data_IF_714972970567
#
_entry.id   IF_714972970567
#
_cell.length_a   1.000
_cell.length_b   1.000
_cell.length_c   1.000
_cell.angle_alpha   90.00
_cell.angle_beta   90.00
_cell.angle_gamma   90.00
#
_symmetry.space_group_name_H-M   'P 1'
#
loop_
_entity.id
_entity.type
_entity.pdbx_description
1 polymer ?
#
# COMPACT_ATOMS: atom_id res chain seq x y z
N UNK A 1 11.90 10.14 2.17
CA UNK A 1 11.86 9.08 1.46
C UNK A 1 11.16 8.83 -0.15
N UNK A 2 9.88 8.58 -0.06
CA UNK A 2 9.16 8.17 -1.62
C UNK A 2 9.98 9.71 -2.43
N UNK A 3 10.34 10.38 -2.13
CA UNK A 3 11.03 11.42 -3.28
C UNK A 3 12.75 11.30 -3.68
N UNK A 4 13.13 10.12 -2.59
CA UNK A 4 14.68 9.26 -3.08
C UNK A 4 14.35 8.19 -3.59
N UNK A 5 12.97 7.53 -3.58
CA UNK A 5 12.67 6.22 -4.17
C UNK A 5 12.39 6.49 -5.52
N UNK A 6 11.72 7.66 -5.56
CA UNK A 6 10.78 8.04 -6.96
C UNK A 6 12.42 8.70 -7.94
N UNK A 7 13.21 9.51 -7.51
CA UNK A 7 14.65 9.80 -7.59
C UNK A 7 15.69 8.60 -8.16
N UNK A 8 15.22 7.53 -7.68
CA UNK A 8 16.02 6.52 -7.67
C UNK A 8 15.89 5.45 -8.64
N UNK A 9 14.53 5.44 -8.76
CA UNK A 9 13.35 4.83 -10.02
C UNK A 9 13.92 5.30 -11.55
N UNK A 10 13.52 6.69 -11.26
CA UNK A 10 13.81 7.59 -12.19
C UNK A 10 15.26 7.07 -12.87
N UNK A 11 16.44 7.55 -11.89
CA UNK A 11 17.75 7.05 -12.28
C UNK A 11 17.71 6.05 -13.23
N UNK A 12 17.05 4.73 -12.49
CA UNK A 12 17.42 3.57 -13.28
C UNK A 12 16.70 3.20 -14.39
N UNK A 13 15.30 3.37 -14.81
CA UNK A 13 14.87 3.63 -15.90
C UNK A 13 15.40 4.37 -16.85
N UNK A 14 16.22 5.87 -16.22
CA UNK A 14 17.12 6.36 -17.49
C UNK A 14 18.23 5.47 -17.55
N UNK A 15 19.38 5.15 -16.78
CA UNK A 15 20.31 4.24 -17.63
C UNK A 15 19.61 3.23 -17.73
N UNK A 16 18.78 2.43 -17.96
CA UNK A 16 18.05 1.28 -18.72
C UNK A 16 18.05 1.35 -20.35
N UNK A 17 16.91 2.93 -20.32
CA UNK A 17 17.17 3.17 -21.96
C UNK A 17 18.22 3.32 -22.38
N UNK A 18 19.70 4.55 -21.70
CA UNK A 18 20.52 4.27 -21.97
C UNK A 18 21.21 3.28 -22.38
N UNK A 19 21.00 1.75 -21.90
CA UNK A 19 21.80 0.60 -22.21
C UNK A 19 21.15 0.05 -23.18
N UNK A 20 19.52 0.09 -23.52
CA UNK A 20 18.72 -0.21 -24.68
C UNK A 20 19.29 0.59 -25.84
N UNK A 21 19.83 1.24 -25.90
CA UNK A 21 19.97 1.74 -26.97
C UNK A 21 21.11 2.03 -27.98
N UNK A 22 22.17 1.19 -27.04
CA UNK A 22 23.51 0.97 -27.74
C UNK A 22 23.87 -0.33 -28.29
N UNK A 23 23.03 -0.63 -28.96
CA UNK A 23 23.28 -2.48 -29.34
C UNK A 23 22.80 -2.15 -31.03
N UNK A 24 23.01 -1.05 -31.40
CA UNK A 24 22.98 -0.89 -33.09
C UNK A 24 23.10 0.87 -33.33
N UNK A 25 24.35 1.02 -33.84
CA UNK A 25 25.02 1.41 -34.81
C UNK A 25 26.58 2.33 -34.46
N UNK A 26 27.99 1.36 -35.21
CA UNK A 26 29.03 1.96 -35.29
C UNK A 26 29.19 3.67 -35.54
N UNK A 27 30.07 4.28 -34.96
CA UNK A 27 30.77 5.23 -35.68
C UNK A 27 30.72 6.66 -34.91
N UNK A 28 31.81 6.78 -34.35
CA UNK A 28 31.64 8.67 -34.02
C UNK A 28 31.64 9.05 -32.57
N UNK A 29 32.79 9.09 -32.12
CA UNK A 29 32.44 9.88 -30.34
C UNK A 29 32.85 11.74 -31.26
N UNK A 30 31.98 12.32 -30.54
CA UNK A 30 32.12 13.39 -30.39
C UNK A 30 31.82 13.89 -28.80
N UNK A 31 32.50 14.47 -28.18
CA UNK A 31 32.82 15.00 -27.16
C UNK A 31 32.16 16.03 -26.68
N UNK A 32 31.19 16.36 -25.90
CA UNK A 32 29.85 17.11 -25.27
C UNK A 32 30.53 17.59 -23.99
N UNK A 33 31.28 18.94 -24.09
CA UNK A 33 32.13 19.11 -23.03
C UNK A 33 31.19 19.90 -22.24
N UNK A 34 30.22 19.87 -21.12
CA UNK A 34 29.19 20.45 -20.45
C UNK A 34 29.77 21.73 -19.77
N UNK A 35 29.76 22.40 -19.99
CA UNK A 35 29.99 24.10 -19.22
C UNK A 35 28.87 24.15 -18.11
N UNK A 36 29.78 24.15 -16.89
CA UNK A 36 29.04 24.96 -15.95
C UNK A 36 28.69 26.28 -16.03
N UNK A 37 27.26 26.78 -15.98
CA UNK A 37 26.97 27.57 -15.65
C UNK A 37 25.70 28.04 -15.90
N UNK A 38 24.64 27.41 -15.29
CA UNK A 38 22.99 27.94 -15.74
C UNK A 38 22.53 27.78 -13.69
N UNK A 39 22.82 29.32 -13.04
CA UNK A 39 21.91 29.69 -11.75
C UNK A 39 20.50 30.24 -12.31
N UNK A 40 19.47 29.46 -11.97
CA UNK A 40 18.10 29.38 -12.16
C UNK A 40 18.57 30.88 -10.79
N UNK A 41 18.38 32.17 -11.15
CA UNK A 41 17.84 33.36 -10.73
C UNK A 41 15.91 33.06 -10.36
N UNK A 42 15.30 32.60 -9.07
CA UNK A 42 13.98 32.60 -9.32
C UNK A 42 13.70 34.54 -9.21
N UNK A 43 12.59 34.22 -10.27
CA UNK A 43 12.16 35.97 -10.23
C UNK A 43 10.83 35.72 -9.65
N UNK A 44 10.63 36.05 -8.59
CA UNK A 44 9.52 36.57 -7.70
C UNK A 44 8.86 37.79 -8.53
N UNK A 45 8.05 37.80 -9.63
CA UNK A 45 6.96 38.23 -9.81
C UNK A 45 5.99 37.80 -11.41
N UNK A 46 5.58 37.33 -10.96
CA UNK A 46 4.09 36.97 -11.57
C UNK A 46 2.82 37.27 -11.14
N UNK A 47 1.93 37.80 -11.00
CA UNK A 47 0.72 37.95 -10.28
C UNK A 47 -0.45 37.02 -10.95
N UNK A 48 -0.25 35.40 -10.35
CA UNK A 48 -1.43 34.56 -10.71
C UNK A 48 -2.50 35.13 -10.75
N UNK A 49 -3.51 34.99 -11.81
CA UNK A 49 -5.13 35.34 -11.78
C UNK A 49 -5.81 34.17 -11.31
N UNK A 50 -6.09 34.35 -9.45
CA UNK A 50 -7.42 33.38 -9.76
C UNK A 50 -7.97 32.99 -10.57
N UNK A 51 -8.13 32.11 -11.09
CA UNK A 51 -9.34 31.32 -12.06
C UNK A 51 -10.01 31.11 -10.73
N UNK A 52 -11.43 31.39 -10.17
CA UNK A 52 -12.28 30.96 -9.43
C UNK A 52 -12.91 29.48 -10.77
N UNK A 53 -12.92 28.84 -9.85
CA UNK A 53 -13.46 27.31 -10.30
C UNK A 53 -14.94 27.08 -9.88
N UNK A 54 -15.60 27.81 -10.49
CA UNK A 54 -17.18 27.52 -10.10
C UNK A 54 -17.59 26.21 -10.21
N UNK A 55 -17.48 25.69 -9.02
CA UNK A 55 -18.37 24.02 -8.22
C UNK A 55 -19.75 24.35 -8.50
N UNK A 56 -20.00 23.38 -9.32
CA UNK A 56 -21.73 22.70 -9.51
C UNK A 56 -22.32 22.48 -8.50
N UNK A 57 -23.37 23.12 -8.25
CA UNK A 57 -24.60 22.54 -6.74
C UNK A 57 -25.10 21.45 -7.45
N UNK A 58 -24.45 19.71 -7.12
CA UNK A 58 -25.31 18.40 -7.21
C UNK A 58 -24.73 17.14 -7.00
N UNK A 59 -24.71 16.98 -5.47
CA UNK A 59 -24.45 15.61 -4.70
C UNK A 59 -24.57 15.60 -3.26
N UNK A 60 -25.35 15.88 -2.58
CA UNK A 60 -25.23 15.94 -1.29
C UNK A 60 -25.33 14.52 -1.23
N UNK A 61 -24.60 13.81 -0.53
CA UNK A 61 -24.63 12.46 0.46
C UNK A 61 -25.22 12.84 1.84
N UNK A 62 -26.88 12.29 1.72
CA UNK A 62 -27.12 12.47 3.25
C UNK A 62 -26.90 11.34 3.56
N UNK A 63 -26.43 11.25 5.13
CA UNK A 63 -25.76 10.74 5.69
C UNK A 63 -26.99 10.60 6.89
N UNK A 64 -27.20 9.19 7.12
CA UNK A 64 -28.27 9.13 8.03
C UNK A 64 -28.17 9.29 9.46
N UNK A 65 -29.07 10.55 10.60
CA UNK A 65 -28.27 10.65 11.39
C UNK A 65 -28.56 9.41 12.67
N UNK A 66 -27.74 8.63 13.02
CA UNK A 66 -28.50 7.80 14.07
C UNK A 66 -27.12 7.26 15.04
N UNK A 67 -25.72 8.28 15.20
CA UNK A 67 -24.89 8.31 16.37
C UNK A 67 -24.53 9.39 16.30
N UNK A 68 -24.34 10.00 18.02
CA UNK A 68 -24.23 11.61 17.85
C UNK A 68 -23.06 12.14 17.69
N UNK A 69 -22.56 11.80 16.71
CA UNK A 69 -21.32 12.63 16.32
C UNK A 69 -22.25 13.64 14.85
N UNK A 70 -21.69 14.95 14.60
CA UNK A 70 -21.63 15.26 13.58
C UNK A 70 -21.12 15.34 12.82
N UNK A 71 -21.49 14.24 11.58
CA UNK A 71 -20.78 14.26 10.59
C UNK A 71 -20.33 15.54 9.43
N UNK A 72 -19.12 15.44 9.48
CA UNK A 72 -19.67 17.21 8.58
C UNK A 72 -19.54 17.13 6.79
N UNK A 73 -20.64 17.35 6.34
CA UNK A 73 -21.05 17.68 5.30
C UNK A 73 -19.87 18.09 4.61
N UNK A 74 -19.06 17.06 3.48
CA UNK A 74 -18.29 17.74 2.48
C UNK A 74 -18.07 17.51 0.98
N UNK A 75 -18.35 19.11 0.50
CA UNK A 75 -18.21 19.06 -0.76
C UNK A 75 -17.05 18.72 -1.55
N UNK A 76 -17.76 17.61 -2.37
CA UNK A 76 -16.92 17.05 -3.27
C UNK A 76 -17.28 17.84 -4.98
N UNK A 77 -16.35 17.42 -5.60
CA UNK A 77 -16.16 17.50 -7.19
C UNK A 77 -16.52 16.71 -7.88
N UNK A 78 -17.49 16.87 -9.31
CA UNK A 78 -18.01 15.28 -9.77
C UNK A 78 -17.23 14.37 -10.09
N UNK A 79 -15.69 14.90 -10.07
CA UNK A 79 -14.39 14.00 -10.21
C UNK A 79 -13.94 13.43 -8.94
N UNK A 80 -14.29 14.03 -7.73
CA UNK A 80 -13.76 13.56 -6.24
C UNK A 80 -14.87 12.28 -5.61
N UNK A 81 -14.10 11.46 -5.16
CA UNK A 81 -15.17 10.61 -4.14
C UNK A 81 -14.34 10.63 -2.85
N UNK A 82 -14.94 10.17 -1.69
CA UNK A 82 -14.55 10.14 -0.41
C UNK A 82 -15.08 8.95 -0.12
N UNK A 83 -14.53 7.50 0.15
CA UNK A 83 -15.21 6.36 1.18
C UNK A 83 -14.43 5.91 2.29
N UNK A 84 -15.45 5.26 2.83
CA UNK A 84 -14.69 5.12 4.48
C UNK A 84 -15.20 3.63 4.94
N UNK A 85 -14.19 3.05 5.02
CA UNK A 85 -14.08 1.44 5.26
C UNK A 85 -13.57 1.33 6.24
N UNK A 86 -14.64 0.56 7.41
CA UNK A 86 -13.69 -0.66 8.72
C UNK A 86 -13.31 -1.46 7.89
N UNK A 87 -11.98 -1.63 9.09
CA UNK A 87 -11.33 -2.56 8.94
C UNK A 87 -11.67 -3.55 10.08
N UNK A 88 -12.30 -4.66 9.85
CA UNK A 88 -11.84 -5.95 10.67
C UNK A 88 -11.09 -7.23 10.09
N UNK A 89 -10.26 -6.94 11.23
CA UNK A 89 -9.34 -8.06 11.34
C UNK A 89 -9.68 -9.56 11.93
N UNK A 90 -9.36 -10.51 11.55
CA UNK A 90 -10.24 -11.78 11.87
C UNK A 90 -9.18 -13.12 12.00
N UNK A 91 -9.18 -13.87 13.09
CA UNK A 91 -7.65 -14.86 12.68
C UNK A 91 -8.43 -16.01 13.29
N UNK A 92 -7.95 -17.26 12.48
CA UNK A 92 -8.60 -18.56 12.94
C UNK A 92 -7.63 -19.58 13.66
N UNK A 93 -8.02 -20.72 14.38
CA UNK A 93 -6.91 -20.99 15.25
C UNK A 93 -5.94 -21.83 14.43
N UNK A 94 -6.01 -21.71 12.69
CA UNK A 94 -4.62 -22.25 12.27
C UNK A 94 -3.94 -21.29 11.93
N UNK A 95 -4.14 -19.81 12.11
CA UNK A 95 -3.34 -18.76 12.08
C UNK A 95 -3.49 -18.43 10.15
N UNK A 96 -4.98 -18.15 10.22
CA UNK A 96 -5.21 -18.03 8.51
C UNK A 96 -5.82 -16.71 8.80
N UNK A 97 -6.01 -15.57 8.32
CA UNK A 97 -6.71 -14.51 8.96
C UNK A 97 -8.04 -13.91 7.54
N UNK A 98 -8.53 -13.00 8.09
CA UNK A 98 -9.43 -12.31 7.00
C UNK A 98 -9.19 -10.94 7.22
N UNK A 99 -9.03 -9.91 6.36
CA UNK A 99 -9.75 -8.17 6.83
C UNK A 99 -10.64 -8.36 5.42
N UNK A 100 -11.95 -7.99 6.73
CA UNK A 100 -13.23 -7.40 5.94
C UNK A 100 -13.31 -5.88 6.34
N UNK A 101 -13.02 -5.28 4.90
CA UNK A 101 -13.56 -3.68 4.46
C UNK A 101 -15.06 -3.80 4.50
N UNK A 102 -15.59 -3.27 5.46
CA UNK A 102 -16.91 -2.17 5.17
C UNK A 102 -17.38 -1.48 4.88
N UNK A 103 -17.67 -0.80 3.67
CA UNK A 103 -17.87 0.39 3.14
C UNK A 103 -18.55 1.35 4.02
N UNK A 104 -18.62 2.23 4.56
CA UNK A 104 -19.78 2.86 5.42
C UNK A 104 -20.34 3.19 4.42
N UNK A 105 -21.70 3.03 4.81
CA UNK A 105 -23.20 3.63 3.83
C UNK A 105 -23.44 2.64 2.59
N UNK A 106 -22.71 1.31 2.64
CA UNK A 106 -23.27 0.48 1.29
C UNK A 106 -23.05 -0.82 1.66
N UNK A 107 -23.54 -1.72 1.04
CA UNK A 107 -23.38 -3.20 1.55
C UNK A 107 -22.23 -3.95 0.72
N UNK A 108 -21.65 -3.00 -0.02
CA UNK A 108 -20.03 -3.30 -0.67
C UNK A 108 -19.57 -3.50 0.42
N UNK A 109 -18.77 -4.76 0.31
CA UNK A 109 -17.77 -5.34 1.08
C UNK A 109 -16.49 -5.89 0.58
N UNK A 110 -15.07 -5.55 0.91
CA UNK A 110 -14.20 -5.98 0.42
C UNK A 110 -13.49 -6.93 1.19
N UNK A 111 -12.88 -8.37 0.88
CA UNK A 111 -12.42 -9.29 1.77
C UNK A 111 -10.89 -9.87 1.50
N UNK A 112 -10.28 -9.85 2.04
CA UNK A 112 -8.70 -10.16 1.79
C UNK A 112 -8.61 -11.19 2.73
N UNK A 113 -8.50 -12.33 2.30
CA UNK A 113 -8.56 -14.04 2.66
C UNK A 113 -7.11 -14.42 2.68
N UNK A 114 -6.43 -14.84 3.51
CA UNK A 114 -5.13 -15.04 3.49
C UNK A 114 -4.69 -16.63 4.34
N UNK A 115 -4.30 -17.33 3.46
CA UNK A 115 -4.38 -18.72 3.64
C UNK A 115 -2.85 -19.22 3.58
N UNK A 116 -2.31 -19.94 4.55
CA UNK A 116 -1.25 -21.02 4.13
C UNK A 116 -1.04 -22.08 3.15
N UNK A 117 -0.88 -22.50 2.25
CA UNK A 117 -0.31 -23.89 1.66
C UNK A 117 0.71 -23.98 0.63
N UNK A 118 1.43 -25.47 1.71
CA UNK A 118 2.95 -25.60 0.75
C UNK A 118 3.67 -24.57 1.11
N UNK A 119 3.97 -23.95 2.40
CA UNK A 119 5.18 -23.09 2.74
C UNK A 119 4.88 -21.33 2.55
N UNK A 120 3.78 -21.38 1.43
CA UNK A 120 3.62 -20.50 0.73
C UNK A 120 2.12 -19.54 1.49
N UNK A 121 2.33 -17.91 1.34
CA UNK A 121 1.14 -17.73 1.55
C UNK A 121 0.59 -17.16 0.55
N UNK A 122 -1.23 -17.30 0.23
CA UNK A 122 -1.86 -17.12 -0.84
C UNK A 122 -2.56 -16.21 -0.20
N UNK A 123 -3.46 -15.44 -1.07
CA UNK A 123 -4.18 -14.20 -0.57
C UNK A 123 -5.38 -14.45 -2.10
N UNK A 124 -6.44 -14.19 -1.53
CA UNK A 124 -7.80 -14.04 -2.57
C UNK A 124 -8.33 -12.86 -1.67
N UNK A 125 -8.53 -11.88 -2.89
CA UNK A 125 -9.54 -10.92 -2.81
C UNK A 125 -10.80 -11.31 -3.29
N UNK A 126 -11.79 -10.96 -2.50
CA UNK A 126 -13.47 -10.91 -3.21
C UNK A 126 -14.07 -9.17 -2.69
N UNK A 127 -14.79 -9.26 -3.87
CA UNK A 127 -15.92 -7.87 -3.97
C UNK A 127 -17.04 -8.65 -3.42
N UNK A 128 -17.74 -8.53 -2.74
CA UNK A 128 -19.46 -8.83 -2.22
C UNK A 128 -20.11 -8.32 -1.47
N UNK A 129 -21.46 -8.36 -1.60
CA UNK A 129 -22.36 -7.31 -0.53
C UNK A 129 -22.35 -8.37 1.20
N UNK A 130 -22.54 -7.19 1.69
CA UNK A 130 -23.53 -7.93 3.29
C UNK A 130 -24.81 -7.46 3.49
N UNK A 131 -25.44 -8.69 3.50
CA UNK A 131 -27.00 -7.67 4.14
C UNK A 131 -27.38 -9.14 5.13
N UNK A 132 -27.98 -8.34 6.64
CA UNK A 132 -27.99 -8.08 7.91
C UNK A 132 -26.89 -8.82 8.60
N UNK A 133 -25.88 -8.51 8.42
CA UNK A 133 -24.60 -9.44 8.67
C UNK A 133 -24.14 -10.95 8.20
N UNK A 134 -25.21 -11.08 6.95
CA UNK A 134 -24.65 -11.98 6.29
C UNK A 134 -23.65 -11.65 5.06
N UNK A 135 -22.60 -12.08 4.46
CA UNK A 135 -22.18 -11.95 3.38
C UNK A 135 -22.14 -12.88 2.26
N UNK A 136 -22.33 -12.72 1.48
CA UNK A 136 -22.21 -13.61 0.24
C UNK A 136 -22.12 -13.38 -1.01
N UNK A 137 -21.60 -14.27 -1.80
CA UNK A 137 -21.17 -13.80 -3.17
C UNK A 137 -22.02 -14.60 -3.67
N UNK A 138 -23.48 -14.43 -4.18
CA UNK A 138 -24.37 -15.18 -4.70
C UNK A 138 -23.58 -15.35 -6.34
N UNK A 139 -23.24 -15.03 -6.89
CA UNK A 139 -22.43 -15.53 -8.38
C UNK A 139 -21.42 -16.63 -8.09
N UNK A 140 -20.67 -16.63 -7.56
CA UNK A 140 -19.24 -17.36 -7.10
C UNK A 140 -19.28 -18.57 -6.44
N UNK A 141 -20.38 -18.36 -5.47
CA UNK A 141 -20.30 -18.85 -4.02
C UNK A 141 -18.39 -19.07 -3.39
N UNK A 142 -18.17 -18.23 -3.53
CA UNK A 142 -16.21 -18.55 -3.61
C UNK A 142 -16.74 -18.39 -1.26
N UNK A 143 -17.50 -17.26 -0.81
CA UNK A 143 -17.18 -16.67 0.24
C UNK A 143 -19.20 -16.89 0.51
N UNK A 144 -19.51 -17.59 1.78
CA UNK A 144 -20.63 -17.39 2.42
C UNK A 144 -20.81 -17.56 3.64
N UNK A 145 -21.27 -16.67 4.50
CA UNK A 145 -21.44 -16.85 5.96
C UNK A 145 -21.80 -15.69 6.81
N UNK A 146 -21.91 -15.58 8.37
CA UNK A 146 -22.58 -14.59 9.10
C UNK A 146 -20.95 -13.88 9.66
N UNK A 147 -21.14 -12.56 9.55
CA UNK A 147 -20.24 -11.70 10.33
C UNK A 147 -21.23 -11.33 11.83
N UNK A 148 -20.59 -11.46 12.89
CA UNK A 148 -21.43 -10.67 13.82
C UNK A 148 -19.67 -9.86 14.71
N UNK A 149 -20.08 -9.45 15.86
CA UNK A 149 -19.18 -9.05 16.76
C UNK A 149 -18.15 -9.80 16.96
N UNK A 150 -18.91 -11.53 17.40
CA UNK A 150 -17.57 -12.01 17.57
C UNK A 150 -16.61 -12.28 16.51
N UNK A 151 -17.12 -12.34 14.97
CA UNK A 151 -15.88 -12.92 14.03
C UNK A 151 -17.05 -13.26 12.97
N UNK A 152 -16.22 -14.42 11.76
CA UNK A 152 -17.02 -14.91 10.88
C UNK A 152 -16.96 -16.17 10.70
N UNK A 153 -18.11 -17.03 10.77
CA UNK A 153 -18.40 -17.74 10.68
C UNK A 153 -19.08 -18.56 9.12
N UNK A 154 -19.17 -19.49 8.52
CA UNK A 154 -18.95 -20.26 7.17
C UNK A 154 -18.37 -20.59 6.69
N UNK A 155 -18.31 -20.47 4.79
CA UNK A 155 -17.61 -21.34 4.20
C UNK A 155 -16.50 -20.24 3.12
N UNK A 156 -15.33 -20.48 2.95
CA UNK A 156 -14.96 -19.86 2.21
C UNK A 156 -14.13 -20.89 1.15
N UNK A 157 -14.10 -21.01 -0.27
CA UNK A 157 -14.32 -21.68 -1.48
C UNK A 157 -14.50 -23.45 -1.03
N UNK A 158 -15.80 -23.26 -0.38
CA UNK A 158 -16.21 -24.61 -0.07
C UNK A 158 -16.01 -24.73 1.35
N UNK A 159 -15.13 -24.79 1.85
CA UNK A 159 -14.20 -25.16 3.00
C UNK A 159 -14.93 -24.49 4.58
N UNK A 160 -15.47 -25.09 5.25
CA UNK A 160 -15.84 -24.81 6.82
C UNK A 160 -14.75 -23.49 7.50
N UNK A 161 -14.75 -22.65 7.55
CA UNK A 161 -14.31 -21.75 8.09
C UNK A 161 -14.69 -20.96 9.51
N UNK A 162 -13.94 -20.52 10.62
CA UNK A 162 -14.29 -19.95 11.77
C UNK A 162 -13.48 -18.98 12.23
N UNK A 163 -13.64 -17.54 11.91
CA UNK A 163 -12.66 -16.70 12.26
C UNK A 163 -13.04 -15.78 13.50
N UNK A 164 -12.13 -15.29 14.44
CA UNK A 164 -12.84 -14.55 15.77
C UNK A 164 -12.07 -13.27 15.81
N UNK A 165 -12.40 -11.83 16.29
CA UNK A 165 -11.58 -10.94 16.68
C UNK A 165 -10.47 -11.86 16.60
N UNK A 166 -9.09 -10.78 16.35
CA UNK A 166 -7.22 -11.01 16.84
C UNK A 166 -7.50 -10.88 18.20
N UNK A 167 -6.74 -11.04 19.31
CA UNK A 167 -6.57 -10.83 20.52
C UNK A 167 -5.39 -9.70 20.45
N UNK A 168 -5.51 -8.08 20.30
CA UNK A 168 -4.95 -6.93 20.26
C UNK A 168 -5.66 -6.02 20.75
N UNK A 169 -4.70 -5.15 21.49
CA UNK A 169 -5.51 -3.93 21.97
C UNK A 169 -5.66 -2.52 21.05
N UNK A 170 -5.88 -3.26 19.79
CA UNK A 170 -6.13 -2.63 18.72
C UNK A 170 -7.81 -3.32 18.60
N UNK A 171 -8.40 -2.20 18.37
CA UNK A 171 -10.15 -2.42 18.24
C UNK A 171 -10.57 -2.60 17.18
N UNK A 172 -9.84 -2.35 15.73
CA UNK A 172 -10.15 -2.31 14.63
C UNK A 172 -9.45 -1.07 13.92
N UNK A 173 -9.34 -1.06 12.77
CA UNK A 173 -9.01 0.23 12.03
C UNK A 173 -10.01 0.79 10.95
N UNK A 174 -9.82 2.09 10.40
CA UNK A 174 -10.62 2.87 9.35
C UNK A 174 -9.37 3.39 8.08
N UNK A 175 -9.95 2.72 6.69
CA UNK A 175 -9.39 3.33 5.67
C UNK A 175 -10.27 4.43 5.57
N UNK A 176 -9.81 5.63 4.89
CA UNK A 176 -10.30 7.19 4.02
C UNK A 176 -9.37 6.97 2.41
N UNK A 177 -9.84 6.39 1.84
CA UNK A 177 -9.72 6.84 0.36
C UNK A 177 -10.63 8.11 -0.71
N UNK A 178 -9.75 8.57 -0.95
CA UNK A 178 -10.00 9.15 -1.58
C UNK A 178 -9.36 9.17 -3.20
N UNK A 179 -10.71 9.29 -4.33
CA UNK A 179 -10.23 8.80 -5.66
C UNK A 179 -10.07 10.48 -6.22
N UNK A 180 -10.10 10.74 -7.01
CA UNK A 180 -9.75 11.70 -8.69
C UNK A 180 -9.91 10.81 -9.42
N UNK A 181 -10.66 10.93 -10.39
CA UNK A 181 -10.56 10.77 -11.80
C UNK A 181 -10.90 11.69 -13.21
N UNK A 182 -10.00 12.12 -13.73
CA UNK A 182 -10.34 13.14 -14.88
C UNK A 182 -10.45 12.54 -16.09
N UNK A 183 -10.72 12.98 -17.18
CA UNK A 183 -10.43 12.88 -18.64
C UNK A 183 -10.35 13.65 -19.04
N UNK A 184 -9.37 13.95 -20.31
CA UNK A 184 -9.01 14.70 -21.04
C UNK A 184 -8.87 13.96 -22.09
N UNK A 185 -9.71 14.95 -23.39
CA UNK A 185 -9.58 15.09 -24.56
C UNK A 185 -8.82 16.05 -25.38
N UNK A 186 -7.05 15.15 -25.82
CA UNK A 186 -6.94 16.01 -26.57
C UNK A 186 -6.78 16.68 -27.97
N UNK A 187 -7.61 15.58 -28.56
CA UNK A 187 -7.86 16.02 -29.98
C UNK A 187 -9.31 15.34 -30.42
N UNK A 188 -9.64 15.99 -31.71
CA UNK A 188 -10.94 15.67 -32.43
C UNK A 188 -11.04 14.42 -32.73
N UNK A 189 -10.39 13.48 -32.28
CA UNK A 189 -10.99 12.15 -32.39
C UNK A 189 -11.37 11.80 -30.92
N UNK A 190 -12.03 10.73 -30.67
CA UNK A 190 -12.76 9.91 -29.25
C UNK A 190 -11.22 8.62 -29.61
N UNK A 191 -10.19 8.44 -30.23
CA UNK A 191 -9.36 7.82 -29.87
C UNK A 191 -8.57 7.77 -28.98
N UNK A 192 -8.07 9.47 -29.00
CA UNK A 192 -7.30 10.43 -28.29
C UNK A 192 -7.47 10.53 -26.80
N UNK A 193 -8.56 10.09 -26.29
CA UNK A 193 -9.03 10.01 -24.46
C UNK A 193 -7.86 9.43 -23.73
N UNK A 194 -7.25 10.34 -22.70
CA UNK A 194 -6.65 9.66 -22.05
C UNK A 194 -7.05 10.04 -20.48
N UNK A 195 -7.12 9.10 -19.56
CA UNK A 195 -7.39 9.14 -18.17
C UNK A 195 -6.58 9.43 -16.91
N UNK A 196 -7.12 10.03 -16.08
CA UNK A 196 -6.02 10.64 -14.99
C UNK A 196 -6.59 9.88 -13.79
N UNK A 197 -6.38 9.07 -13.00
CA UNK A 197 -7.19 7.96 -11.80
C UNK A 197 -5.81 8.06 -10.75
N UNK A 198 -6.52 8.89 -9.41
CA UNK A 198 -5.80 9.06 -8.74
C UNK A 198 -6.46 8.32 -7.53
N UNK A 199 -6.26 7.42 -6.74
CA UNK A 199 -6.16 6.66 -5.71
C UNK A 199 -5.38 6.21 -4.54
N UNK A 200 -5.91 7.49 -3.19
CA UNK A 200 -4.41 7.20 -2.25
C UNK A 200 -5.81 7.36 -0.88
N UNK A 201 -5.19 6.47 -0.14
CA UNK A 201 -5.47 6.19 1.24
C UNK A 201 -4.94 6.96 2.55
N UNK A 202 -5.77 7.42 3.50
CA UNK A 202 -5.09 6.77 4.54
C UNK A 202 -5.63 6.08 5.65
N UNK A 203 -4.77 5.78 6.54
CA UNK A 203 -4.97 4.13 7.59
C UNK A 203 -5.28 4.85 8.81
N UNK A 204 -5.85 4.46 9.74
CA UNK A 204 -6.29 4.65 10.98
C UNK A 204 -6.78 3.82 12.22
N UNK A 205 -5.72 3.06 12.75
CA UNK A 205 -6.32 2.57 14.14
C UNK A 205 -7.15 3.02 14.88
N UNK A 206 -7.81 2.77 15.48
CA UNK A 206 -9.03 3.07 16.45
C UNK A 206 -8.51 3.84 17.71
N UNK A 207 -8.35 4.68 18.01
CA UNK A 207 -7.69 4.85 19.39
C UNK A 207 -9.48 5.90 20.43
N UNK A 208 -10.10 5.20 20.24
CA UNK A 208 -11.48 5.74 21.38
C UNK A 208 -10.68 5.70 22.88
N UNK A 209 -9.58 5.28 23.30
CA UNK A 209 -8.80 5.13 24.07
C UNK A 209 -8.10 5.92 24.93
N UNK A 210 -7.63 7.03 23.55
CA UNK A 210 -6.76 8.38 23.64
C UNK A 210 -5.59 7.86 23.92
N UNK A 211 -4.91 6.95 23.47
CA UNK A 211 -3.25 5.86 23.54
C UNK A 211 -2.62 6.65 22.87
N UNK A 212 -1.27 7.70 23.76
CA UNK A 212 -0.24 8.08 22.89
C UNK A 212 0.53 6.98 21.78
N UNK A 213 0.44 6.16 22.13
CA UNK A 213 1.03 4.91 21.65
C UNK A 213 0.30 4.48 20.00
N UNK A 214 -1.20 4.57 20.23
CA UNK A 214 -1.78 4.29 19.15
C UNK A 214 -2.02 5.63 18.36
N UNK A 215 -1.49 6.95 18.74
CA UNK A 215 -1.57 8.05 17.83
C UNK A 215 -0.15 7.93 17.26
N UNK A 216 0.80 7.56 18.08
CA UNK A 216 2.33 7.73 17.51
C UNK A 216 2.49 6.78 16.04
N UNK A 217 1.55 5.31 16.72
CA UNK A 217 1.21 4.20 15.14
C UNK A 217 0.69 5.33 13.91
N UNK A 218 -0.64 5.91 14.37
CA UNK A 218 -0.96 6.39 13.02
C UNK A 218 -0.58 7.43 12.49
N UNK A 219 0.44 8.22 13.41
CA UNK A 219 1.01 9.42 12.61
C UNK A 219 2.12 8.60 11.71
N UNK A 220 2.78 7.90 11.92
CA UNK A 220 3.94 7.06 11.11
C UNK A 220 3.76 6.55 10.22
N UNK A 221 2.83 5.62 10.30
CA UNK A 221 1.51 5.05 9.22
C UNK A 221 1.86 6.04 7.84
N UNK A 222 1.00 7.02 8.25
CA UNK A 222 0.63 8.66 7.49
C UNK A 222 1.75 9.05 7.41
N UNK A 223 2.93 8.80 7.58
CA UNK A 223 4.11 10.51 7.55
C UNK A 223 4.13 10.36 6.11
N UNK A 224 4.54 9.46 4.94
CA UNK A 224 4.60 9.92 4.09
C UNK A 224 3.17 10.73 3.05
N UNK A 225 2.34 10.82 3.36
CA UNK A 225 1.02 11.68 3.11
C UNK A 225 1.05 12.88 3.84
N UNK A 226 1.26 12.95 5.82
CA UNK A 226 1.14 14.01 6.04
C UNK A 226 2.13 13.78 7.60
N UNK A 227 2.48 14.91 8.36
CA UNK A 227 2.83 14.89 9.46
C UNK A 227 1.72 15.32 10.45
N UNK A 228 0.77 15.79 9.76
CA UNK A 228 -0.21 15.84 11.27
C UNK A 228 -0.90 15.14 11.50
N UNK A 229 -1.44 15.17 12.74
CA UNK A 229 -1.87 14.56 13.70
C UNK A 229 -3.75 14.29 12.81
N UNK A 230 -4.21 13.55 12.39
CA UNK A 230 -5.43 12.75 11.69
C UNK A 230 -6.56 12.71 12.80
N UNK A 231 -8.20 13.40 12.45
CA UNK A 231 -8.82 13.11 12.92
C UNK A 231 -10.29 12.64 11.89
N UNK A 232 -10.21 11.30 12.44
CA UNK A 232 -11.50 10.50 11.29
C UNK A 232 -12.86 11.72 11.20
N UNK A 233 -12.91 12.13 12.37
CA UNK A 233 -14.39 12.87 12.68
C UNK A 233 -13.87 14.54 11.69
N UNK A 234 -13.19 14.65 10.99
CA UNK A 234 -12.52 15.78 10.48
C UNK A 234 -12.31 15.67 9.16
N UNK A 235 -13.38 15.20 8.24
CA UNK A 235 -12.98 13.74 6.86
C UNK A 235 -12.76 15.26 5.91
N UNK A 236 -13.24 16.66 5.87
CA UNK A 236 -12.93 17.92 5.69
C UNK A 236 -11.33 18.01 5.23
N UNK A 237 -10.64 17.89 6.36
CA UNK A 237 -9.20 17.94 6.75
C UNK A 237 -8.67 17.21 5.72
N UNK A 238 -8.83 15.33 5.97
CA UNK A 238 -8.33 14.35 5.64
C UNK A 238 -8.79 14.56 3.65
N UNK A 239 -9.47 15.23 3.48
CA UNK A 239 -10.01 15.16 1.85
C UNK A 239 -9.18 16.24 1.43
N UNK A 240 -8.76 17.31 1.89
CA UNK A 240 -7.58 18.45 1.13
C UNK A 240 -6.62 17.87 1.58
N UNK A 241 -5.38 17.07 2.88
CA UNK A 241 -4.42 16.32 2.52
C UNK A 241 -4.61 15.68 1.53
N UNK A 242 -5.38 14.56 0.87
CA UNK A 242 -5.50 14.01 0.00
C UNK A 242 -5.45 14.38 -1.10
N UNK A 243 -6.05 15.47 -1.37
CA UNK A 243 -6.29 16.31 -2.68
C UNK A 243 -4.79 16.90 -2.93
N UNK A 244 -4.50 17.40 -1.68
CA UNK A 244 -3.47 18.35 -1.86
C UNK A 244 -1.97 17.78 -2.26
N UNK A 245 -2.21 16.30 -1.88
CA UNK A 245 -0.76 15.27 -2.54
C UNK A 245 -1.21 14.89 -3.80
N UNK A 246 -2.65 14.75 -4.15
CA UNK A 246 -2.43 14.38 -5.76
C UNK A 246 -2.39 15.63 -6.55
N UNK A 247 -2.29 16.62 -6.55
CA UNK A 247 -2.18 18.44 -7.15
C UNK A 247 -1.15 18.19 -8.38
N UNK A 248 0.33 17.80 -7.56
CA UNK A 248 1.38 17.68 -8.36
C UNK A 248 1.90 16.57 -9.36
N UNK A 249 1.20 15.73 -9.69
CA UNK A 249 0.64 14.51 -9.96
C UNK A 249 0.02 14.99 -11.46
N UNK A 250 -1.09 15.58 -10.87
CA UNK A 250 -2.38 15.98 -12.03
C UNK A 250 -2.01 17.49 -12.88
N UNK A 251 -0.69 18.00 -12.26
CA UNK A 251 -0.41 19.25 -12.66
C UNK A 251 0.64 18.76 -13.75
N UNK A 252 1.58 17.70 -13.93
CA UNK A 252 2.51 17.15 -14.35
C UNK A 252 1.80 16.31 -14.88
N UNK A 253 0.58 15.97 -15.28
CA UNK A 253 -0.27 14.96 -15.89
C UNK A 253 -0.69 15.95 -17.13
N UNK A 254 -1.28 17.25 -16.44
CA UNK A 254 -1.87 18.01 -17.70
C UNK A 254 -1.14 18.51 -18.97
N UNK A 255 -1.52 17.66 -20.34
CA UNK A 255 -0.63 17.59 -21.20
C UNK A 255 -0.64 19.22 -22.21
N UNK A 256 0.34 19.97 -22.00
CA UNK A 256 0.36 20.89 -23.15
C UNK A 256 -0.31 20.92 -24.31
N UNK A 257 -0.85 21.70 -24.79
CA UNK A 257 -0.81 22.39 -26.25
C UNK A 257 -0.14 21.48 -26.93
N UNK A 258 -0.69 20.60 -27.84
CA UNK A 258 0.25 19.62 -28.78
C UNK A 258 1.10 18.61 -28.33
N UNK A 259 1.10 18.47 -27.05
CA UNK A 259 1.60 17.20 -26.70
C UNK A 259 0.59 15.78 -26.64
N UNK A 260 1.54 14.93 -26.60
CA UNK A 260 1.05 13.38 -26.69
C UNK A 260 0.55 13.33 -25.11
N UNK A 261 -0.52 13.38 -24.43
CA UNK A 261 -1.00 12.85 -23.50
C UNK A 261 -0.78 11.25 -23.43
N UNK A 262 -0.63 11.10 -21.95
CA UNK A 262 -0.50 9.19 -21.25
C UNK A 262 -1.81 8.86 -20.09
N UNK A 263 -1.90 7.47 -20.27
CA UNK A 263 -3.06 7.31 -19.25
C UNK A 263 -2.25 7.59 -17.89
N UNK A 264 -2.80 7.98 -17.11
CA UNK A 264 -2.22 8.07 -15.66
C UNK A 264 -2.94 7.76 -14.86
N UNK A 265 -2.45 6.35 -13.85
CA UNK A 265 -3.06 5.47 -12.57
C UNK A 265 -1.90 5.18 -11.54
N UNK A 266 -2.75 5.98 -10.53
CA UNK A 266 -2.06 5.51 -9.53
C UNK A 266 -2.98 5.11 -8.13
N UNK A 267 -2.56 4.32 -7.45
CA UNK A 267 -3.10 3.17 -6.39
C UNK A 267 -2.48 3.16 -4.93
N UNK A 268 -2.41 3.53 -4.03
CA UNK A 268 -2.01 3.18 -2.61
C UNK A 268 -3.04 2.74 -1.70
N UNK A 269 -3.09 1.12 -1.53
CA UNK A 269 -4.38 0.90 -0.61
C UNK A 269 -3.21 0.35 0.64
N UNK A 270 -3.83 0.04 2.35
CA UNK A 270 -3.26 -0.43 3.32
C UNK A 270 -4.00 -2.26 3.46
N UNK A 271 -3.33 -2.41 4.23
CA UNK A 271 -3.68 -3.71 4.45
C UNK A 271 -3.25 -3.96 5.75
N UNK A 272 -4.07 -5.21 6.50
CA UNK A 272 -3.68 -5.66 8.08
C UNK A 272 -2.83 -7.07 7.99
N UNK A 273 -1.40 -7.84 8.19
CA UNK A 273 -0.71 -8.74 7.79
C UNK A 273 -0.65 -9.47 9.21
N UNK A 274 -0.79 -9.20 10.21
CA UNK A 274 -0.62 -9.60 11.65
C UNK A 274 -0.91 -8.21 12.94
N UNK A 275 -2.15 -8.56 13.93
CA UNK A 275 -2.30 -8.19 15.13
C UNK A 275 -1.99 -8.92 15.54
N UNK A 276 -1.51 -9.04 17.14
CA UNK A 276 -1.42 -9.53 18.54
C UNK A 276 -1.25 -8.64 19.44
N UNK A 277 -1.40 -9.16 20.43
CA UNK A 277 -1.02 -8.54 21.93
C UNK A 277 0.15 -7.33 21.96
N UNK A 278 1.13 -7.82 21.00
CA UNK A 278 2.82 -7.21 21.09
C UNK A 278 2.82 -6.65 20.02
N UNK A 279 2.79 -6.96 18.82
CA UNK A 279 2.86 -6.49 17.34
C UNK A 279 1.86 -6.40 16.37
N UNK A 280 1.52 -5.35 15.54
CA UNK A 280 0.85 -4.74 14.36
C UNK A 280 1.89 -5.07 12.87
N UNK A 281 1.59 -5.75 12.33
CA UNK A 281 2.32 -5.65 10.90
C UNK A 281 1.13 -5.43 9.75
N UNK A 282 1.45 -4.38 9.70
CA UNK A 282 0.63 -3.52 8.07
C UNK A 282 1.46 -3.67 6.95
N UNK A 283 0.82 -3.94 5.52
CA UNK A 283 1.40 -2.94 4.45
C UNK A 283 1.03 -2.03 3.87
N UNK A 284 1.26 -1.19 3.39
CA UNK A 284 0.56 -0.64 1.95
C UNK A 284 1.28 -0.95 0.47
N UNK A 285 0.32 -1.06 -0.07
CA UNK A 285 0.49 -1.83 -1.37
C UNK A 285 0.52 -0.16 -2.30
N UNK A 286 1.51 0.00 -3.31
CA UNK A 286 1.34 0.81 -4.26
C UNK A 286 1.22 0.16 -5.55
N UNK A 287 1.05 1.01 -6.39
CA UNK A 287 0.57 0.67 -8.59
C UNK A 287 0.70 1.95 -8.60
N UNK A 288 1.57 2.33 -9.68
CA UNK A 288 2.23 3.43 -10.54
C UNK A 288 1.82 3.28 -11.74
N UNK A 289 1.13 3.79 -12.91
CA UNK A 289 2.05 3.80 -14.45
C UNK A 289 1.37 5.43 -14.43
N UNK A 290 2.82 5.63 -15.40
CA UNK A 290 3.00 7.92 -16.19
C UNK A 290 2.98 6.99 -17.47
N UNK A 291 3.16 5.80 -18.04
CA UNK A 291 2.73 5.79 -19.41
C UNK A 291 4.48 5.24 -19.58
N UNK A 292 4.39 4.31 -21.00
CA UNK A 292 5.50 3.26 -21.41
C UNK A 292 4.59 2.24 -21.55
N UNK A 293 5.53 0.93 -20.89
CA UNK A 293 5.23 -0.70 -21.22
C UNK A 293 4.56 -0.92 -20.06
N UNK A 294 4.41 -1.01 -18.56
CA UNK A 294 4.32 -0.96 -17.96
C UNK A 294 4.47 -0.07 -16.42
N UNK A 295 3.46 -0.26 -15.53
CA UNK A 295 3.76 0.30 -14.20
C UNK A 295 4.55 -0.16 -13.15
N UNK A 296 5.08 0.20 -12.31
CA UNK A 296 5.11 -0.34 -10.87
C UNK A 296 4.77 -0.53 -9.93
N UNK A 297 4.95 -1.61 -9.35
CA UNK A 297 4.09 -1.95 -8.20
C UNK A 297 5.46 -2.25 -7.37
N UNK A 298 4.73 -2.24 -5.52
CA UNK A 298 5.51 -3.11 -4.47
C UNK A 298 4.63 -2.96 -3.47
N UNK A 299 5.22 -3.48 -1.97
CA UNK A 299 4.47 -3.36 -0.95
C UNK A 299 5.42 -3.09 -0.16
N UNK A 300 5.36 -1.87 0.68
CA UNK A 300 5.92 -1.53 2.25
C UNK A 300 5.29 -1.86 3.31
N UNK A 301 5.86 -3.01 3.96
CA UNK A 301 5.76 -2.99 4.79
C UNK A 301 6.25 -2.69 6.60
N UNK A 302 5.69 -2.09 7.51
CA UNK A 302 5.74 -1.61 8.28
C UNK A 302 5.23 -2.42 9.62
N UNK A 303 6.16 -2.61 10.59
CA UNK A 303 6.00 -3.71 12.00
C UNK A 303 6.35 -2.97 12.73
N UNK A 304 5.32 -2.87 13.86
CA UNK A 304 5.37 -1.90 15.38
C UNK A 304 5.35 -2.52 16.33
N UNK A 305 6.02 -2.21 17.21
CA UNK A 305 5.93 -2.80 18.77
C UNK A 305 4.45 -2.22 19.70
N UNK A 306 3.67 -2.85 20.00
CA UNK A 306 2.70 -2.17 20.36
C UNK A 306 3.06 -2.01 21.78
N UNK A 307 3.91 -2.35 22.40
CA UNK A 307 4.28 -1.84 23.70
C UNK A 307 4.94 0.02 23.69
N UNK A 308 5.58 0.39 22.73
CA UNK A 308 5.48 1.47 22.61
C UNK A 308 5.47 2.12 21.58
N UNK A 309 5.09 1.76 20.53
CA UNK A 309 4.73 2.46 19.35
C UNK A 309 5.71 2.85 18.16
N UNK A 310 6.73 2.19 18.74
CA UNK A 310 7.73 2.76 17.49
C UNK A 310 7.72 1.20 16.59
N UNK A 311 8.17 1.95 15.17
CA UNK A 311 8.45 0.77 14.02
C UNK A 311 9.91 0.34 14.36
N UNK A 312 9.38 -0.83 14.26
CA UNK A 312 10.57 -1.66 14.31
C UNK A 312 11.18 -1.95 13.28
N UNK A 313 12.70 -2.01 12.82
CA UNK A 313 14.02 -2.39 11.62
C UNK A 313 14.04 -3.49 12.15
N UNK A 314 14.48 -4.45 10.91
CA UNK A 314 15.21 -5.88 11.28
C UNK A 314 16.09 -6.06 11.87
N UNK A 315 16.92 -5.03 11.97
CA UNK A 315 18.01 -4.94 13.30
C UNK A 315 17.65 -4.73 14.76
N UNK A 316 16.42 -4.15 14.84
CA UNK A 316 15.50 -4.44 15.96
C UNK A 316 15.00 -5.51 16.69
N UNK A 317 15.18 -7.04 15.96
CA UNK A 317 14.42 -7.88 16.04
C UNK A 317 15.63 -8.99 15.78
N UNK A 318 16.39 -8.98 15.16
CA UNK A 318 17.45 -10.27 14.66
C UNK A 318 18.77 -9.63 15.57
N UNK A 319 19.73 -10.90 16.39
CA UNK A 319 20.84 -10.65 16.68
C UNK A 319 21.74 -9.94 15.60
N UNK A 320 21.74 -10.75 14.65
CA UNK A 320 22.94 -10.46 13.75
C UNK A 320 22.48 -10.36 12.62
N UNK A 321 22.44 -9.44 11.56
CA UNK A 321 21.72 -9.38 10.13
C UNK A 321 22.90 -9.62 9.46
N UNK A 322 23.90 -10.19 10.01
CA UNK A 322 24.98 -10.44 9.19
C UNK A 322 25.40 -11.46 9.08
N UNK A 323 24.72 -12.61 10.08
CA UNK A 323 24.70 -13.84 10.25
C UNK A 323 24.23 -14.83 8.99
N UNK A 324 25.70 -15.77 8.63
CA UNK A 324 26.24 -16.15 7.60
C UNK A 324 24.98 -17.24 7.06
N UNK A 325 24.46 -17.82 8.64
CA UNK A 325 23.29 -19.16 8.40
C UNK A 325 22.41 -18.91 7.82
N UNK A 326 21.69 -17.54 8.72
CA UNK A 326 20.24 -17.19 8.19
C UNK A 326 21.08 -16.72 6.82
N UNK A 327 21.50 -15.70 6.06
CA UNK A 327 21.60 -15.41 4.58
C UNK A 327 21.85 -16.27 4.02
N UNK A 328 22.05 -17.67 4.31
CA UNK A 328 22.25 -19.44 3.24
C UNK A 328 21.29 -19.44 3.22
N UNK A 329 20.36 -19.38 4.56
CA UNK A 329 19.31 -19.97 4.46
C UNK A 329 17.98 -19.36 3.43
N UNK A 330 17.82 -17.94 3.85
CA UNK A 330 17.44 -17.16 2.56
C UNK A 330 17.90 -17.03 1.51
N UNK A 331 19.03 -16.96 0.86
CA UNK A 331 19.35 -18.16 -0.43
C UNK A 331 18.89 -19.19 -0.85
N UNK A 332 19.02 -20.02 -0.01
CA UNK A 332 18.25 -21.96 -0.32
C UNK A 332 16.94 -21.34 -0.63
N UNK A 333 16.09 -20.52 0.18
CA UNK A 333 14.84 -21.02 -0.18
C UNK A 333 14.19 -20.00 -1.14
N UNK A 334 15.33 -19.31 -2.27
CA UNK A 334 14.99 -17.86 -2.78
C UNK A 334 15.53 -19.01 -4.30
N UNK A 335 16.15 -19.61 -3.99
CA UNK A 335 16.66 -20.45 -4.97
C UNK A 335 15.42 -21.91 -5.01
N UNK A 336 14.97 -22.22 -4.15
CA UNK A 336 13.88 -23.27 -4.29
C UNK A 336 12.39 -22.88 -4.98
N UNK A 337 12.42 -21.46 -4.83
CA UNK A 337 10.82 -20.54 -5.82
C UNK A 337 11.74 -20.15 -7.46
N UNK A 338 12.96 -20.03 -7.71
CA UNK A 338 13.18 -19.61 -9.32
C UNK A 338 14.64 -20.29 -9.08
N UNK A 339 15.19 -20.05 -10.34
CA UNK A 339 16.65 -20.63 -11.25
C UNK A 339 17.44 -19.29 -10.97
N UNK A 340 18.55 -19.24 -10.44
CA UNK A 340 19.60 -18.47 -10.33
C UNK A 340 19.74 -17.54 -10.86
N UNK A 341 19.43 -17.85 -12.30
CA UNK A 341 19.68 -16.98 -13.25
C UNK A 341 18.56 -16.12 -13.12
N UNK A 342 17.40 -16.61 -12.59
CA UNK A 342 16.37 -15.49 -12.25
C UNK A 342 16.40 -14.62 -11.07
N UNK A 343 17.83 -14.13 -10.46
CA UNK A 343 18.22 -13.22 -9.57
C UNK A 343 19.73 -12.62 -10.15
N UNK A 344 19.79 -11.07 -10.02
CA UNK A 344 21.12 -10.61 -10.05
C UNK A 344 22.23 -10.59 -9.69
N UNK A 345 22.13 -10.99 -8.15
CA UNK A 345 23.23 -11.09 -7.45
C UNK A 345 22.89 -11.52 -6.37
N UNK A 346 22.98 -12.49 -6.17
CA UNK A 346 22.38 -13.70 -4.59
C UNK A 346 24.09 -13.48 -3.56
N UNK A 347 25.31 -13.40 -4.22
CA UNK A 347 26.01 -13.68 -3.40
C UNK A 347 26.29 -12.18 -2.47
N UNK A 348 26.16 -10.93 -3.15
CA UNK A 348 25.95 -9.39 -2.21
C UNK A 348 24.26 -9.68 -1.46
N UNK A 349 23.98 -10.49 -1.25
CA UNK A 349 22.56 -10.58 -0.47
C UNK A 349 22.53 -9.92 0.54
N UNK A 350 21.65 -8.96 1.15
CA UNK A 350 22.15 -8.47 2.36
C UNK A 350 20.61 -8.39 3.39
N UNK A 351 20.21 -8.44 4.13
CA UNK A 351 19.28 -8.63 5.40
C UNK A 351 19.44 -7.08 5.89
N UNK A 352 20.00 -6.12 5.86
CA UNK A 352 20.66 -4.85 6.32
C UNK A 352 19.38 -4.04 5.82
N UNK A 353 18.64 -3.10 6.62
CA UNK A 353 17.36 -2.10 5.74
C UNK A 353 16.26 -3.00 5.27
N UNK A 354 16.17 -4.31 5.15
CA UNK A 354 15.43 -4.97 4.70
C UNK A 354 13.68 -4.91 4.62
N UNK A 355 13.05 -4.51 3.73
CA UNK A 355 11.80 -4.48 4.53
C UNK A 355 11.29 -6.21 4.15
N UNK A 356 10.24 -6.21 5.40
CA UNK A 356 9.86 -7.50 6.19
C UNK A 356 8.87 -7.31 6.98
N UNK A 357 7.91 -8.74 6.89
CA UNK A 357 6.47 -8.49 7.44
C UNK A 357 6.39 -9.34 8.81
N UNK A 358 5.77 -9.55 9.56
CA UNK A 358 5.10 -10.38 10.53
C UNK A 358 4.00 -11.49 10.10
N UNK A 359 4.05 -12.64 10.22
CA UNK A 359 2.22 -13.30 10.29
C UNK A 359 2.47 -13.80 11.67
N UNK A 360 1.66 -14.79 11.72
CA UNK A 360 0.89 -15.99 12.81
C UNK A 360 1.87 -17.25 12.32
N UNK A 361 2.59 -16.84 10.98
CA UNK A 361 3.00 -18.69 10.70
C UNK A 361 4.88 -18.07 11.28
N UNK A 362 5.13 -16.57 11.13
CA UNK A 362 6.82 -16.60 11.42
C UNK A 362 7.23 -15.05 10.61
N UNK A 363 8.02 -14.82 9.80
CA UNK A 363 8.17 -13.68 9.68
C UNK A 363 9.16 -13.91 8.28
N UNK A 364 8.80 -13.30 6.81
CA UNK A 364 8.87 -13.11 5.87
C UNK A 364 9.85 -11.84 5.44
N UNK A 365 10.99 -11.88 5.15
CA UNK A 365 11.67 -11.09 3.85
C UNK A 365 11.16 -10.89 3.11
N UNK A 366 11.21 -9.52 2.29
CA UNK A 366 11.13 -9.60 1.02
C UNK A 366 11.79 -8.39 0.54
N UNK A 367 11.81 -8.63 -0.76
CA UNK A 367 12.21 -7.36 -2.45
C UNK A 367 11.49 -7.25 -3.09
N UNK A 368 11.29 -6.11 -3.52
CA UNK A 368 10.70 -5.29 -4.43
C UNK A 368 11.41 -5.78 -5.70
N UNK A 369 10.43 -5.62 -6.92
CA UNK A 369 10.39 -5.63 -8.25
C UNK A 369 12.12 -4.93 -8.89
N UNK A 370 12.94 -5.30 -8.92
CA UNK A 370 14.20 -4.83 -9.55
C UNK A 370 15.49 -4.77 -8.17
N UNK A 371 15.00 -5.01 -7.00
CA UNK A 371 15.62 -5.24 -5.96
C UNK A 371 16.71 -6.36 -6.17
N UNK A 372 16.35 -7.15 -6.25
CA UNK A 372 17.16 -8.59 -6.07
C UNK A 372 17.04 -9.48 -7.73
N UNK A 373 15.58 -9.29 -8.44
CA UNK A 373 15.23 -9.68 -9.33
C UNK A 373 15.04 -8.77 -10.59
N UNK A 374 14.50 -9.19 -11.72
CA UNK A 374 14.06 -8.30 -12.71
C UNK A 374 12.47 -8.49 -12.41
N UNK A 375 11.91 -7.16 -13.52
CA UNK A 375 10.70 -6.96 -13.05
C UNK A 375 9.34 -8.43 -13.58
N UNK A 376 10.13 -9.33 -14.11
CA UNK A 376 9.41 -10.07 -14.81
C UNK A 376 9.15 -11.79 -13.96
N UNK A 377 10.25 -11.19 -12.74
CA UNK A 377 10.31 -12.41 -11.67
C UNK A 377 8.95 -11.61 -10.39
N UNK A 378 8.98 -10.48 -10.49
CA UNK A 378 7.86 -10.31 -9.62
C UNK A 378 8.50 -9.58 -8.05
N UNK A 379 7.41 -9.68 -7.32
CA UNK A 379 8.11 -9.60 -5.93
C UNK A 379 8.90 -10.97 -5.60
N UNK A 380 10.14 -10.93 -4.92
CA UNK A 380 10.48 -11.92 -3.94
C UNK A 380 10.04 -11.82 -2.62
N UNK A 381 9.74 -13.14 -1.97
CA UNK A 381 9.29 -13.15 -0.44
C UNK A 381 9.89 -14.64 -0.12
N UNK A 382 10.32 -14.28 0.92
CA UNK A 382 11.20 -15.57 2.17
C UNK A 382 10.23 -16.11 3.29
N UNK A 383 9.65 -16.74 3.58
CA UNK A 383 8.84 -17.43 4.73
C UNK A 383 9.39 -18.21 5.58
N UNK A 384 10.12 -17.50 6.85
CA UNK A 384 10.87 -18.27 7.98
C UNK A 384 9.53 -18.73 9.36
N UNK A 385 9.51 -19.88 8.84
CA UNK A 385 8.27 -20.73 10.28
C UNK A 385 9.02 -20.13 11.35
N UNK A 386 8.51 -19.82 12.40
CA UNK A 386 8.54 -19.23 13.75
C UNK A 386 9.69 -19.99 14.21
N UNK A 387 9.57 -21.81 14.25
CA UNK A 387 10.92 -22.51 14.60
C UNK A 387 12.17 -22.18 13.91
N UNK A 388 11.98 -21.88 12.45
CA UNK A 388 13.19 -21.29 11.52
C UNK A 388 13.51 -20.14 12.46
N UNK A 389 12.87 -18.58 12.51
CA UNK A 389 13.71 -17.58 12.33
C UNK A 389 13.78 -17.57 14.10
N UNK A 390 13.10 -18.59 14.97
CA UNK A 390 13.87 -18.38 16.57
C UNK A 390 14.91 -18.22 16.99
N UNK A 391 15.67 -18.91 16.44
CA UNK A 391 17.32 -19.11 16.91
C UNK A 391 18.23 -17.95 16.47
N UNK A 392 17.62 -16.67 15.69
CA UNK A 392 18.02 -15.71 15.43
C UNK A 392 17.08 -14.57 15.82
N UNK A 393 16.57 -14.36 16.41
CA UNK A 393 15.34 -13.23 17.29
C UNK A 393 16.52 -13.20 18.88
N UNK A 394 16.33 -11.89 18.81
CA UNK A 394 16.72 -11.31 20.15
C UNK A 394 15.83 -11.66 21.42
N UNK A 395 15.90 -12.14 22.19
CA UNK A 395 15.31 -12.62 23.47
C UNK A 395 13.65 -12.04 23.80
N UNK A 396 13.81 -10.80 23.66
CA UNK A 396 12.66 -9.77 23.66
C UNK A 396 11.61 -9.65 22.52
N UNK A 397 12.00 -10.23 21.62
CA UNK A 397 11.40 -10.73 20.25
C UNK A 397 10.66 -12.02 20.04
N UNK A 398 11.08 -13.29 20.78
CA UNK A 398 10.75 -14.18 20.99
C UNK A 398 9.59 -15.04 21.11
N UNK A 399 8.55 -13.62 21.66
CA UNK A 399 7.09 -14.09 22.23
C UNK A 399 6.42 -13.15 21.24
N UNK A 400 6.76 -13.10 20.12
CA UNK A 400 6.30 -11.48 19.08
C UNK A 400 5.18 -12.72 18.28
N UNK A 401 5.43 -13.75 18.71
CA UNK A 401 4.08 -15.12 18.25
C UNK A 401 2.96 -14.90 18.72
N UNK A 402 2.79 -14.99 20.16
CA UNK A 402 2.53 -15.20 20.72
C UNK A 402 0.67 -14.33 21.12
#
# INVERSE_FOLDING_TARGET
>A
MKKIIFKLIILMTISIIISCSNENSGTKKENIQLSENERLEINENSGTKKENIQLSENERLEINENTGTKKENIQLSENERLEIFDIRYLTSENGEYLNILLKENSKSVFVDYIFYENQSINTFIFDTEINEGYIGDYRTNYIAGNLSDAGFSGKIKGREVNFVNAKSPLSGAKVVRYTYTNISTTSASEEDIKTFEYYSSIFLFNNDSKSAIIDKINLDINSEITNAKLDINKLSDIKNILSNNMLPFYNDWRPGEGEYGYNYYSISEYGIDYLSEKIASINEYFYEYTGGAHGVHGKIYKVYSLSNGERLKIEDILIDVNNLDLINKVKEKLLSNADEESYFNLDALSLQENNFYITSKGLTFTWGIYEIAPYATGDSEVLFSIDEIMPYLKDEYKNIFE
#
